data_IF_155889285564
#
_entry.id   IF_155889285564
#
_cell.length_a   1.000
_cell.length_b   1.000
_cell.length_c   1.000
_cell.angle_alpha   90.00
_cell.angle_beta   90.00
_cell.angle_gamma   90.00
#
_symmetry.space_group_name_H-M   'P 1'
#
loop_
_entity.id
_entity.type
_entity.pdbx_description
1 polymer ?
#
# COMPACT_ATOMS: atom_id res chain seq x y z
N UNK A 1 24.77 -17.57 -41.21
CA UNK A 1 23.96 -17.11 -40.63
C UNK A 1 23.45 -15.72 -40.90
N UNK A 2 22.29 -15.71 -41.58
CA UNK A 2 21.05 -14.91 -41.98
C UNK A 2 20.59 -14.30 -40.94
N UNK A 3 21.04 -12.86 -40.17
CA UNK A 3 20.44 -12.21 -39.31
C UNK A 3 18.58 -12.09 -40.03
N UNK A 4 17.61 -12.40 -39.86
CA UNK A 4 16.30 -12.18 -40.28
C UNK A 4 15.85 -10.91 -39.18
N UNK A 5 16.25 -9.50 -39.83
CA UNK A 5 15.74 -8.44 -39.78
C UNK A 5 14.33 -8.53 -39.78
N UNK A 6 13.46 -7.50 -38.60
CA UNK A 6 12.10 -7.71 -38.44
C UNK A 6 12.11 -6.27 -39.00
N UNK A 7 11.02 -5.86 -40.48
CA UNK A 7 10.85 -4.36 -40.74
C UNK A 7 9.49 -3.95 -40.18
N UNK A 8 10.03 -3.27 -38.74
CA UNK A 8 9.32 -2.38 -38.25
C UNK A 8 8.78 -0.81 -38.43
N UNK A 9 7.61 -0.84 -38.95
CA UNK A 9 6.78 0.83 -39.53
C UNK A 9 6.52 1.71 -38.04
N UNK A 10 7.13 2.65 -38.33
CA UNK A 10 7.03 3.48 -37.16
C UNK A 10 6.35 4.39 -37.98
N UNK A 11 5.20 4.83 -37.71
CA UNK A 11 3.97 5.93 -38.27
C UNK A 11 4.04 7.14 -37.51
N UNK A 12 4.13 7.04 -35.92
CA UNK A 12 3.41 7.81 -35.29
C UNK A 12 4.30 7.49 -33.89
N UNK A 13 4.19 9.18 -33.27
CA UNK A 13 4.83 9.36 -31.92
C UNK A 13 4.62 8.15 -30.82
N UNK A 14 3.80 6.94 -31.03
CA UNK A 14 3.53 6.56 -29.70
C UNK A 14 5.09 5.57 -29.11
N UNK A 15 5.09 4.98 -28.29
CA UNK A 15 6.03 4.16 -27.84
C UNK A 15 6.74 2.81 -28.51
N UNK A 16 7.23 2.93 -28.96
CA UNK A 16 8.08 1.75 -30.04
C UNK A 16 7.93 -0.11 -29.26
N UNK A 17 7.23 -0.13 -29.84
CA UNK A 17 7.19 -1.76 -29.45
C UNK A 17 7.70 -2.80 -31.22
N UNK A 18 8.80 -3.33 -30.47
CA UNK A 18 9.09 -4.41 -32.03
C UNK A 18 8.43 -5.77 -31.22
N UNK A 19 7.74 -6.44 -31.99
CA UNK A 19 7.11 -7.14 -32.47
C UNK A 19 6.99 -8.39 -33.70
N UNK A 20 7.17 -9.13 -33.17
CA UNK A 20 7.29 -10.58 -34.74
C UNK A 20 6.17 -10.65 -35.18
N UNK A 21 5.95 -10.46 -36.64
CA UNK A 21 5.11 -10.40 -37.68
C UNK A 21 3.44 -11.26 -36.78
N UNK A 22 3.60 -12.48 -36.24
CA UNK A 22 2.51 -13.26 -35.42
C UNK A 22 2.05 -12.22 -34.22
N UNK A 23 2.73 -11.92 -33.39
CA UNK A 23 2.20 -10.39 -31.97
C UNK A 23 1.92 -9.42 -32.61
N UNK A 24 2.29 -9.22 -34.03
CA UNK A 24 1.78 -7.90 -34.59
C UNK A 24 0.58 -8.34 -35.17
N UNK A 25 0.29 -9.62 -35.52
CA UNK A 25 -1.29 -9.96 -36.49
C UNK A 25 -1.85 -10.01 -34.54
N UNK A 26 -1.78 -10.72 -33.78
CA UNK A 26 -2.31 -10.76 -32.17
C UNK A 26 -2.86 -9.17 -31.69
N UNK A 27 -2.15 -8.70 -31.80
CA UNK A 27 -2.36 -7.05 -31.10
C UNK A 27 -3.38 -6.82 -32.37
N UNK A 28 -2.79 -6.76 -33.19
CA UNK A 28 -4.10 -6.25 -34.15
C UNK A 28 -5.64 -7.00 -34.12
N UNK A 29 -5.35 -8.33 -33.64
CA UNK A 29 -7.09 -8.72 -33.70
C UNK A 29 -7.32 -8.45 -32.00
N UNK A 30 -6.86 -8.21 -31.43
CA UNK A 30 -6.97 -7.55 -30.00
C UNK A 30 -7.70 -6.18 -29.73
N UNK A 31 -6.95 -5.29 -30.75
CA UNK A 31 -7.05 -4.39 -30.65
C UNK A 31 -8.35 -3.80 -31.88
N UNK A 32 -8.69 -5.26 -32.67
CA UNK A 32 -10.16 -4.44 -33.02
C UNK A 32 -11.42 -4.76 -32.41
N UNK A 33 -11.31 -5.98 -31.45
CA UNK A 33 -12.58 -6.76 -31.29
C UNK A 33 -12.66 -6.35 -29.75
N UNK A 34 -11.53 -5.95 -29.40
CA UNK A 34 -11.26 -5.80 -27.60
C UNK A 34 -11.84 -4.07 -27.31
N UNK A 35 -12.25 -4.14 -26.22
CA UNK A 35 -12.65 -2.74 -25.67
C UNK A 35 -11.32 -2.12 -24.22
N UNK A 36 -10.61 -1.00 -24.86
CA UNK A 36 -9.59 -0.28 -23.92
C UNK A 36 -9.86 -0.23 -22.67
N UNK A 37 -8.87 -0.40 -21.95
CA UNK A 37 -9.52 -0.77 -20.22
C UNK A 37 -9.78 0.60 -19.53
N UNK A 38 -9.23 1.85 -20.75
CA UNK A 38 -9.04 3.29 -20.08
C UNK A 38 -10.75 3.46 -20.43
N UNK A 39 -11.49 2.88 -21.38
CA UNK A 39 -13.09 3.04 -21.89
C UNK A 39 -13.76 2.02 -20.46
N UNK A 40 -13.34 1.62 -19.50
CA UNK A 40 -14.19 0.84 -19.01
C UNK A 40 -14.38 1.30 -17.89
N UNK A 41 -15.35 1.54 -17.48
CA UNK A 41 -16.53 2.27 -16.06
C UNK A 41 -15.56 1.13 -14.74
N UNK A 42 -14.36 1.67 -14.89
CA UNK A 42 -13.81 1.00 -13.43
C UNK A 42 -12.60 2.02 -12.90
N UNK A 43 -12.37 1.87 -11.50
CA UNK A 43 -11.44 2.55 -10.99
C UNK A 43 -10.55 2.12 -10.86
N UNK A 44 -9.15 2.10 -10.93
CA UNK A 44 -8.04 1.50 -10.86
C UNK A 44 -7.30 2.51 -9.40
N UNK A 45 -7.34 1.63 -8.52
CA UNK A 45 -6.20 2.29 -7.19
C UNK A 45 -5.23 1.43 -7.13
N UNK A 46 -4.33 2.41 -6.46
CA UNK A 46 -3.01 2.10 -5.50
C UNK A 46 -3.83 1.24 -4.70
N UNK A 47 -3.01 0.40 -4.25
CA UNK A 47 -2.44 -0.50 -2.55
C UNK A 47 -2.10 1.07 -1.63
N UNK A 48 -2.94 0.28 0.13
CA UNK A 48 -3.03 0.89 0.93
C UNK A 48 -1.14 1.32 0.67
N UNK A 49 -1.14 2.26 0.98
CA UNK A 49 0.77 2.87 1.09
C UNK A 49 0.87 3.60 2.84
N UNK A 50 1.54 3.12 3.54
CA UNK A 50 1.51 3.15 4.43
C UNK A 50 2.64 4.09 4.98
N UNK A 51 3.40 4.02 4.22
CA UNK A 51 4.72 4.66 4.17
C UNK A 51 6.03 4.45 5.18
N UNK A 52 5.69 3.73 6.40
CA UNK A 52 6.64 2.79 7.08
C UNK A 52 5.45 1.48 7.83
N UNK A 53 5.91 0.31 6.67
CA UNK A 53 5.07 -0.88 6.97
C UNK A 53 5.04 -1.83 8.67
N UNK A 54 6.43 -1.04 9.05
CA UNK A 54 6.65 -1.97 10.32
C UNK A 54 5.93 -1.39 11.71
N UNK A 55 5.34 -0.05 11.27
CA UNK A 55 4.73 0.43 12.53
C UNK A 55 3.25 -0.31 12.18
N UNK A 56 3.16 -0.10 11.07
CA UNK A 56 1.23 -0.17 10.59
C UNK A 56 0.80 -1.85 9.97
N UNK A 57 1.55 -2.44 9.78
CA UNK A 57 1.53 -3.94 9.61
C UNK A 57 2.17 -4.43 10.58
N UNK A 58 1.40 -4.88 11.00
CA UNK A 58 1.41 -5.96 12.78
C UNK A 58 1.06 -7.51 12.24
N UNK A 59 1.68 -8.18 13.46
CA UNK A 59 1.03 -9.83 13.71
C UNK A 59 0.17 -9.79 14.42
N UNK A 60 -0.57 -10.95 14.68
CA UNK A 60 -2.02 -11.57 15.59
C UNK A 60 -1.08 -11.03 16.75
N UNK A 61 0.02 -11.83 17.00
CA UNK A 61 0.21 -11.42 18.50
C UNK A 61 0.25 -10.07 19.16
N UNK A 62 1.02 -9.27 17.66
CA UNK A 62 0.76 -7.30 18.28
C UNK A 62 -0.76 -6.74 18.50
N UNK A 63 -1.46 -7.55 17.48
CA UNK A 63 -2.73 -6.98 17.37
C UNK A 63 -3.09 -7.40 19.01
N UNK A 64 -3.22 -8.68 19.46
CA UNK A 64 -3.25 -9.22 20.41
C UNK A 64 -2.97 -8.40 21.84
N UNK A 65 -1.84 -7.93 21.69
CA UNK A 65 -1.13 -7.12 22.64
C UNK A 65 -2.10 -5.89 23.11
N UNK A 66 -1.74 -5.26 21.54
CA UNK A 66 -2.60 -4.27 21.69
C UNK A 66 -4.23 -4.13 22.25
N UNK A 67 -4.76 -5.15 21.83
CA UNK A 67 -5.99 -5.27 22.45
C UNK A 67 -6.38 -5.43 23.72
N UNK A 68 -5.29 -5.91 24.40
CA UNK A 68 -5.08 -6.43 26.00
C UNK A 68 -4.80 -5.53 26.59
N UNK A 69 -4.13 -4.39 25.84
CA UNK A 69 -3.63 -2.87 26.50
C UNK A 69 -5.08 -2.19 26.65
N UNK A 70 -6.07 -1.92 25.85
CA UNK A 70 -7.50 -1.29 25.85
C UNK A 70 -8.00 -1.28 27.10
N UNK A 71 -8.47 -0.24 27.83
CA UNK A 71 -8.87 0.02 29.30
C UNK A 71 -10.18 0.07 29.69
N UNK A 72 -10.89 -0.05 28.18
CA UNK A 72 -12.41 -0.27 28.52
C UNK A 72 -13.07 -0.91 27.42
N UNK A 73 -13.90 -1.58 27.58
CA UNK A 73 -14.28 -2.99 26.49
C UNK A 73 -14.95 -1.88 25.32
N UNK A 74 -15.23 -0.69 25.59
CA UNK A 74 -15.66 0.00 24.19
C UNK A 74 -14.24 0.57 23.44
N UNK A 75 -12.98 0.63 23.90
CA UNK A 75 -12.24 1.20 23.43
C UNK A 75 -11.65 -0.03 22.54
N UNK A 76 -11.58 -1.47 23.18
CA UNK A 76 -11.21 -2.40 22.47
C UNK A 76 -11.67 -3.00 21.09
N UNK A 77 -13.44 -2.58 21.37
CA UNK A 77 -14.28 -3.17 20.31
C UNK A 77 -13.99 -1.67 19.06
N UNK A 78 -13.57 -0.78 19.46
CA UNK A 78 -13.28 0.39 18.56
C UNK A 78 -11.79 0.21 17.93
N UNK A 79 -10.96 -0.65 18.59
CA UNK A 79 -9.47 -0.77 18.34
C UNK A 79 -9.76 -2.05 17.66
N UNK A 80 -10.49 -3.31 17.85
CA UNK A 80 -10.32 -3.95 16.92
C UNK A 80 -11.01 -3.77 15.61
N UNK A 81 -11.87 -2.94 15.58
CA UNK A 81 -12.41 -2.17 13.89
C UNK A 81 -11.40 -1.80 13.24
N UNK A 82 -10.58 -0.89 14.09
CA UNK A 82 -9.35 -0.17 13.69
C UNK A 82 -8.71 -1.15 12.79
N UNK A 83 -8.37 -2.50 13.59
CA UNK A 83 -7.16 -3.33 13.32
C UNK A 83 -7.47 -4.41 12.49
N UNK A 84 -7.13 -4.07 10.84
CA UNK A 84 -8.10 -5.44 9.90
C UNK A 84 -7.06 -6.04 9.27
N UNK A 85 -7.44 -7.16 8.89
CA UNK A 85 -6.57 -8.10 8.41
C UNK A 85 -5.98 -7.47 7.07
N UNK A 86 -4.99 -8.28 6.47
CA UNK A 86 -4.61 -7.25 5.47
C UNK A 86 -3.93 -8.67 3.94
N UNK A 87 -4.02 -8.70 2.96
CA UNK A 87 -3.60 -9.56 1.86
C UNK A 87 -2.73 -8.80 1.37
N UNK A 88 -1.37 -8.97 1.29
CA UNK A 88 -0.24 -8.14 0.87
C UNK A 88 -0.30 -8.94 -1.10
N UNK A 89 0.36 -8.29 -2.11
CA UNK A 89 0.15 -9.00 -3.20
C UNK A 89 0.97 -9.93 -3.38
N UNK A 90 1.86 -10.86 -2.67
CA UNK A 90 2.59 -11.74 -2.68
C UNK A 90 1.44 -13.17 -1.52
N UNK A 91 1.07 -12.51 -1.15
CA UNK A 91 -0.33 -13.57 -0.57
C UNK A 91 -1.69 -13.87 -1.54
N UNK A 92 -1.45 -13.42 -2.99
CA UNK A 92 -3.00 -13.79 -3.79
C UNK A 92 -2.52 -14.52 -4.86
N UNK A 93 -3.10 -15.66 -4.98
CA UNK A 93 -2.19 -16.68 -5.85
C UNK A 93 -3.66 -16.37 -6.83
N UNK A 94 -3.57 -17.32 -8.17
CA UNK A 94 -4.42 -17.20 -9.59
C UNK A 94 -5.91 -17.44 -9.18
N UNK A 95 -6.14 -18.13 -7.82
CA UNK A 95 -7.56 -18.40 -7.46
C UNK A 95 -7.66 -18.42 -6.13
N UNK A 96 -7.00 -18.05 -5.08
CA UNK A 96 -7.26 -18.57 -3.62
C UNK A 96 -6.15 -17.49 -3.24
N UNK A 97 -6.31 -17.73 -2.08
CA UNK A 97 -5.10 -16.28 -1.01
C UNK A 97 -4.70 -17.26 0.12
N UNK A 98 -3.38 -16.81 0.19
CA UNK A 98 -2.28 -17.40 1.49
C UNK A 98 -2.35 -16.37 2.65
N UNK A 99 -3.35 -16.18 3.53
CA UNK A 99 -3.26 -14.99 4.54
C UNK A 99 -1.83 -15.26 5.66
N UNK A 100 -1.02 -14.23 5.43
CA UNK A 100 -0.01 -14.62 6.55
C UNK A 100 0.03 -13.79 8.15
N UNK A 101 -1.47 -13.93 8.25
CA UNK A 101 -1.48 -13.50 9.44
C UNK A 101 -0.82 -11.91 10.13
N UNK A 102 -1.67 -11.15 8.91
CA UNK A 102 -1.30 -10.17 8.99
C UNK A 102 -2.13 -8.75 9.38
N UNK A 103 -2.27 -8.23 9.62
CA UNK A 103 -3.08 -7.16 10.17
C UNK A 103 -2.48 -5.77 9.76
N UNK A 104 -3.44 -4.84 9.41
CA UNK A 104 -2.90 -3.28 8.73
C UNK A 104 -4.01 -2.44 10.67
N UNK A 105 -3.36 -1.44 10.67
CA UNK A 105 -3.39 -0.48 11.71
C UNK A 105 -3.92 0.67 10.36
N UNK A 106 -5.37 0.81 10.36
CA UNK A 106 -5.64 1.21 9.06
C UNK A 106 -6.72 2.64 9.48
N UNK A 107 -5.87 3.36 10.21
CA UNK A 107 -5.63 4.94 10.43
C UNK A 107 -5.47 5.94 9.05
N UNK A 108 -6.56 5.70 8.36
CA UNK A 108 -6.88 6.25 7.18
C UNK A 108 -7.16 7.99 7.05
N UNK A 109 -6.39 8.39 6.50
CA UNK A 109 -6.63 9.58 6.51
C UNK A 109 -8.20 10.55 5.95
N UNK A 110 -8.54 10.21 5.28
CA UNK A 110 -10.14 9.81 5.02
C UNK A 110 -10.94 9.52 5.99
N UNK A 111 -10.89 9.22 6.79
CA UNK A 111 -11.79 8.90 7.61
C UNK A 111 -11.51 9.65 8.83
N UNK A 112 -10.44 10.61 9.42
CA UNK A 112 -10.51 11.28 10.01
C UNK A 112 -10.40 10.92 11.83
N UNK A 113 -9.64 10.33 11.99
CA UNK A 113 -9.70 9.71 12.91
C UNK A 113 -9.08 10.08 14.65
N UNK A 114 -9.86 10.41 15.40
CA UNK A 114 -9.34 11.30 16.59
C UNK A 114 -8.34 9.77 17.36
N UNK A 115 -6.96 10.11 17.31
CA UNK A 115 -6.15 8.76 17.87
C UNK A 115 -6.20 8.59 19.31
N UNK A 116 -6.90 9.89 20.30
CA UNK A 116 -7.04 10.20 21.46
C UNK A 116 -8.33 8.96 22.10
N UNK A 117 -9.18 8.64 20.67
CA UNK A 117 -9.98 7.52 21.31
C UNK A 117 -9.60 6.40 21.16
N UNK A 118 -8.50 6.29 20.83
CA UNK A 118 -6.98 4.56 21.08
C UNK A 118 -6.06 4.79 22.04
N UNK A 119 -6.54 5.04 22.67
CA UNK A 119 -4.62 5.41 23.82
C UNK A 119 -3.87 3.47 23.57
N UNK A 120 -4.60 2.52 23.34
CA UNK A 120 -3.82 1.65 23.31
C UNK A 120 -2.69 1.76 21.65
N UNK A 121 -3.38 2.00 20.91
CA UNK A 121 -2.98 2.57 19.87
C UNK A 121 -1.88 3.44 19.74
N UNK A 122 -2.28 4.48 19.77
CA UNK A 122 -1.38 5.76 20.40
C UNK A 122 -0.21 5.32 21.08
N UNK A 123 -0.13 4.55 22.33
CA UNK A 123 0.87 4.57 22.70
C UNK A 123 1.59 3.20 22.00
N UNK A 124 1.16 2.28 21.10
CA UNK A 124 2.10 1.39 20.65
C UNK A 124 2.68 2.20 19.65
N UNK A 125 2.30 3.16 18.97
CA UNK A 125 2.75 4.16 17.84
C UNK A 125 3.80 4.61 18.05
N UNK A 126 3.55 5.58 19.45
CA UNK A 126 4.71 6.01 19.92
C UNK A 126 5.84 5.51 20.50
N UNK A 127 5.80 4.30 20.85
CA UNK A 127 6.85 3.04 21.28
C UNK A 127 7.82 2.76 19.99
N UNK A 128 7.41 2.99 19.06
CA UNK A 128 8.18 3.21 17.89
C UNK A 128 9.32 4.16 17.50
N UNK A 129 8.84 5.30 18.09
CA UNK A 129 9.18 6.83 17.88
C UNK A 129 8.35 7.14 17.09
N UNK A 130 8.37 8.89 17.51
CA UNK A 130 6.92 10.26 16.56
C UNK A 130 8.24 10.35 15.79
N UNK A 131 9.42 10.57 15.49
CA UNK A 131 10.08 11.70 14.61
C UNK A 131 10.40 10.04 13.63
N UNK A 132 10.40 9.17 13.56
CA UNK A 132 9.76 8.00 12.72
C UNK A 132 8.80 8.18 11.66
N UNK A 133 6.98 8.39 12.49
CA UNK A 133 6.08 8.17 12.06
C UNK A 133 5.33 9.43 11.50
N UNK A 134 6.13 10.61 11.64
CA UNK A 134 6.27 12.00 11.43
C UNK A 134 6.37 12.23 9.68
N UNK A 135 5.41 12.46 9.07
CA UNK A 135 5.37 12.58 7.62
C UNK A 135 5.74 14.21 7.44
N UNK A 136 7.11 14.26 7.66
CA UNK A 136 7.79 15.77 7.19
C UNK A 136 8.52 15.71 6.08
N UNK A 137 9.65 14.62 5.82
CA UNK A 137 10.46 14.12 5.25
C UNK A 137 11.57 14.41 5.60
N UNK A 138 11.91 14.69 6.96
CA UNK A 138 12.90 15.08 7.53
C UNK A 138 13.73 14.39 8.13
N UNK A 139 15.25 14.27 8.11
CA UNK A 139 16.21 13.82 9.11
C UNK A 139 16.31 14.19 10.54
N UNK A 140 16.10 13.29 11.37
CA UNK A 140 16.08 13.89 12.72
C UNK A 140 17.03 12.85 13.47
N UNK A 141 17.88 13.37 14.37
CA UNK A 141 19.19 12.39 15.38
C UNK A 141 18.54 12.41 16.71
N UNK A 142 18.60 11.03 16.65
CA UNK A 142 18.67 10.39 18.04
C UNK A 142 19.14 9.52 18.41
N UNK A 143 19.59 9.50 20.02
CA UNK A 143 20.53 9.30 20.28
C UNK A 143 21.72 8.49 19.49
N UNK A 144 22.41 9.80 18.71
CA UNK A 144 23.24 9.52 17.93
C UNK A 144 23.29 8.84 16.41
N UNK A 145 21.98 8.56 16.53
CA UNK A 145 21.77 7.83 14.87
C UNK A 145 20.67 8.82 14.58
N UNK A 146 20.80 8.69 12.47
CA UNK A 146 19.81 8.90 11.69
C UNK A 146 18.95 8.75 11.56
N UNK A 147 17.86 8.83 11.62
CA UNK A 147 16.28 8.50 11.42
C UNK A 147 15.72 9.36 10.48
N UNK A 148 15.16 8.86 9.88
CA UNK A 148 14.21 9.67 8.36
C UNK A 148 12.79 9.25 8.85
N UNK A 149 12.35 10.52 8.79
CA UNK A 149 10.59 10.63 8.45
C UNK A 149 9.84 9.87 7.83
N UNK A 150 8.58 10.02 7.54
CA UNK A 150 8.12 9.57 6.78
C UNK A 150 7.93 10.41 4.99
N UNK A 151 7.97 10.51 3.92
CA UNK A 151 7.69 11.15 3.24
C UNK A 151 6.45 12.44 3.71
N UNK A 152 7.05 13.77 3.03
CA UNK A 152 6.13 14.74 3.67
C UNK A 152 5.27 14.76 3.02
N UNK A 153 3.62 14.85 3.76
CA UNK A 153 2.66 14.29 3.57
C UNK A 153 1.56 15.68 4.37
N UNK A 154 0.09 16.33 3.95
CA UNK A 154 -0.59 17.25 5.46
C UNK A 154 -0.89 15.83 6.52
N UNK A 155 -0.43 14.74 6.47
CA UNK A 155 -1.69 13.87 7.11
C UNK A 155 -0.64 13.89 8.65
N UNK A 156 -1.47 13.58 9.53
CA UNK A 156 -1.24 13.27 10.62
C UNK A 156 -0.18 11.97 11.19
N UNK A 157 0.64 12.44 12.27
CA UNK A 157 1.61 11.10 12.47
C UNK A 157 1.26 10.10 12.97
N UNK A 158 0.35 9.57 12.91
CA UNK A 158 -0.41 8.47 13.34
C UNK A 158 -1.11 7.74 12.19
N UNK A 159 -1.53 8.66 11.05
CA UNK A 159 -2.14 8.55 10.10
C UNK A 159 -1.15 7.70 8.55
N UNK A 160 -1.99 6.33 8.37
CA UNK A 160 -1.42 5.96 7.00
C UNK A 160 -0.55 7.24 6.24
N UNK A 161 -0.21 6.53 5.01
CA UNK A 161 0.71 8.23 4.09
C UNK A 161 -0.90 7.78 2.85
N UNK A 162 -1.21 7.22 2.33
CA UNK A 162 -2.46 7.33 1.43
C UNK A 162 -3.30 6.02 1.68
N UNK A 163 -4.99 5.88 1.50
CA UNK A 163 -5.64 5.17 1.43
C UNK A 163 -6.43 5.16 -0.20
#
# INVERSE_FOLDING_TARGET
MQQQGVKCNFADSIPWVILSPIEQSIKQKIESVGIPLKDWNIQINYGIKTGFNDAFIISTEKRDEILANCQTEDERVRTAELIRPILRGRDIKRYEYEWADLWIIATFPSRHYDIESYPAVKNYLLSIGIERLEQTGETHIVNGKKIKARKKTCNEWFETQDS
#
